data_IF_244488833775
#
_entry.id   IF_244488833775
#
_cell.length_a   1.000
_cell.length_b   1.000
_cell.length_c   1.000
_cell.angle_alpha   90.00
_cell.angle_beta   90.00
_cell.angle_gamma   90.00
#
_symmetry.space_group_name_H-M   'P 1'
#
loop_
_entity.id
_entity.type
_entity.pdbx_description
1 polymer ?
#
# COMPACT_ATOMS: atom_id res chain seq x y z
N UNK A 1 -35.90 3.54 -44.51
CA UNK A 1 -35.92 3.34 -42.79
C UNK A 1 -35.10 3.37 -42.38
N UNK A 2 -34.64 4.08 -40.67
CA UNK A 2 -33.51 4.27 -40.15
C UNK A 2 -33.31 3.37 -39.18
N UNK A 3 -32.12 2.69 -38.86
CA UNK A 3 -31.87 2.11 -37.65
C UNK A 3 -31.18 3.08 -37.01
N UNK A 4 -30.75 4.15 -36.41
CA UNK A 4 -29.28 4.67 -35.99
C UNK A 4 -28.94 3.86 -34.68
N UNK A 5 -28.21 3.14 -34.56
CA UNK A 5 -27.44 2.64 -33.75
C UNK A 5 -27.23 3.26 -32.09
N UNK A 6 -28.29 3.22 -31.04
CA UNK A 6 -28.28 4.13 -30.11
C UNK A 6 -26.89 4.03 -29.57
N UNK A 7 -26.29 5.05 -29.64
CA UNK A 7 -25.26 5.56 -28.50
C UNK A 7 -26.10 5.43 -27.09
N UNK A 8 -25.48 4.36 -26.26
CA UNK A 8 -25.93 4.03 -24.57
C UNK A 8 -25.64 5.22 -24.50
N UNK A 9 -26.66 5.78 -23.67
CA UNK A 9 -26.11 7.28 -22.91
C UNK A 9 -25.45 6.99 -21.82
N UNK A 10 -24.10 7.93 -21.63
CA UNK A 10 -23.12 7.72 -20.65
C UNK A 10 -24.09 8.23 -19.67
N UNK A 11 -24.88 7.00 -18.86
CA UNK A 11 -25.34 7.65 -17.49
C UNK A 11 -24.46 7.43 -16.38
N UNK A 12 -24.33 9.24 -16.28
CA UNK A 12 -23.45 9.01 -14.85
C UNK A 12 -23.72 8.00 -13.75
N UNK A 13 -23.37 7.31 -13.94
CA UNK A 13 -22.52 6.42 -12.57
C UNK A 13 -22.77 7.01 -11.31
N UNK A 14 -23.37 6.50 -10.39
CA UNK A 14 -23.45 7.61 -9.32
C UNK A 14 -22.25 7.32 -8.82
N UNK A 15 -21.52 8.93 -8.26
CA UNK A 15 -20.51 8.40 -8.10
C UNK A 15 -19.90 7.67 -6.75
N UNK A 16 -19.60 6.59 -6.74
CA UNK A 16 -19.65 5.43 -6.02
C UNK A 16 -18.43 5.91 -4.90
N UNK A 17 -18.77 5.69 -3.26
CA UNK A 17 -18.36 5.77 -2.47
C UNK A 17 -16.76 5.07 -2.47
N UNK A 18 -16.52 4.47 -3.45
CA UNK A 18 -14.99 3.72 -3.64
C UNK A 18 -14.42 5.20 -4.37
N UNK A 19 -14.33 4.85 -5.26
CA UNK A 19 -13.93 6.63 -6.11
C UNK A 19 -13.30 7.90 -5.75
N UNK A 20 -14.58 8.19 -5.04
CA UNK A 20 -14.39 9.30 -3.72
C UNK A 20 -13.53 9.38 -2.85
N UNK A 21 -12.94 7.59 -2.26
CA UNK A 21 -12.32 7.20 -1.21
C UNK A 21 -10.97 6.94 -2.05
N UNK A 22 -10.63 6.50 -3.32
CA UNK A 22 -9.77 6.01 -3.91
C UNK A 22 -8.21 7.43 -4.29
N UNK A 23 -9.36 8.14 -4.92
CA UNK A 23 -8.81 9.23 -5.72
C UNK A 23 -9.56 10.60 -5.52
N UNK A 24 -11.07 10.58 -6.05
CA UNK A 24 -11.59 11.71 -6.21
C UNK A 24 -10.92 12.82 -5.48
N UNK A 25 -10.84 12.42 -3.99
CA UNK A 25 -11.07 13.25 -2.72
C UNK A 25 -9.75 14.15 -2.83
N UNK A 26 -8.92 13.95 -3.95
CA UNK A 26 -7.20 14.64 -4.03
C UNK A 26 -7.10 14.76 -5.72
N UNK A 27 -8.32 15.13 -6.26
CA UNK A 27 -8.14 14.92 -7.88
C UNK A 27 -7.48 16.23 -8.73
N UNK A 28 -7.75 17.46 -7.61
CA UNK A 28 -6.66 18.25 -7.54
C UNK A 28 -5.33 18.79 -7.15
N UNK A 29 -5.37 17.23 -6.57
CA UNK A 29 -3.41 17.63 -6.38
C UNK A 29 -2.43 16.79 -6.96
N UNK A 30 -1.52 18.09 -7.70
CA UNK A 30 -0.60 17.43 -8.69
C UNK A 30 0.74 17.12 -8.09
N UNK A 31 0.74 15.82 -8.17
CA UNK A 31 2.15 15.42 -7.43
C UNK A 31 3.60 15.92 -7.93
N UNK A 32 4.68 15.96 -7.48
CA UNK A 32 5.84 16.32 -8.35
C UNK A 32 6.26 15.14 -9.01
N UNK A 33 6.73 15.54 -10.66
CA UNK A 33 7.08 14.37 -11.52
C UNK A 33 8.10 13.96 -10.75
N UNK A 34 8.14 12.10 -11.06
CA UNK A 34 7.76 11.68 -12.12
C UNK A 34 6.45 11.10 -12.26
N UNK A 35 5.26 11.35 -10.23
CA UNK A 35 4.65 10.66 -9.81
C UNK A 35 2.96 11.35 -10.73
N UNK A 36 2.24 10.39 -10.45
CA UNK A 36 1.23 10.80 -11.16
C UNK A 36 -0.51 10.53 -9.95
N UNK A 37 -1.21 11.39 -9.82
CA UNK A 37 -2.78 10.75 -9.63
C UNK A 37 -2.97 9.67 -10.31
N UNK A 38 -2.85 8.17 -9.99
CA UNK A 38 -3.41 6.77 -10.24
C UNK A 38 -5.00 7.20 -10.33
N UNK A 39 -5.82 6.66 -11.13
CA UNK A 39 -6.92 6.59 -11.40
C UNK A 39 -7.52 5.15 -12.02
N UNK A 40 -7.12 4.26 -11.52
CA UNK A 40 -7.75 2.62 -11.39
C UNK A 40 -8.72 2.47 -11.92
N UNK A 41 -9.16 1.48 -13.04
CA UNK A 41 -10.75 1.05 -12.88
C UNK A 41 -10.96 -0.15 -11.75
N UNK A 42 -12.11 0.84 -11.47
CA UNK A 42 -12.86 0.05 -10.27
C UNK A 42 -14.13 -0.50 -10.80
N UNK A 43 -14.26 -2.20 -10.60
CA UNK A 43 -15.17 -3.00 -10.93
C UNK A 43 -15.98 -3.95 -9.94
N UNK A 44 -16.71 -4.39 -9.79
CA UNK A 44 -17.35 -4.99 -9.28
C UNK A 44 -17.88 -6.34 -9.67
N UNK A 45 -16.91 -7.24 -8.94
CA UNK A 45 -16.31 -8.13 -9.35
C UNK A 45 -17.27 -9.75 -8.79
N UNK A 46 -18.84 -9.31 -8.35
CA UNK A 46 -19.71 -10.32 -7.65
C UNK A 46 -21.01 -10.06 -7.97
N UNK A 47 -22.17 -10.51 -8.82
CA UNK A 47 -23.08 -10.29 -9.10
C UNK A 47 -23.97 -10.16 -8.12
N UNK A 48 -23.74 -10.92 -6.68
CA UNK A 48 -24.69 -10.79 -5.70
C UNK A 48 -23.95 -9.78 -4.44
N UNK A 49 -24.73 -9.46 -3.52
CA UNK A 49 -24.37 -8.88 -2.32
C UNK A 49 -23.93 -9.85 -1.42
N UNK A 50 -22.67 -9.43 -0.99
CA UNK A 50 -22.08 -10.19 0.33
C UNK A 50 -23.04 -10.26 1.23
N UNK A 51 -23.68 -11.27 1.84
CA UNK A 51 -24.78 -10.97 3.35
C UNK A 51 -23.24 -10.79 4.44
N UNK A 52 -23.98 -9.14 4.78
CA UNK A 52 -22.94 -9.25 6.16
C UNK A 52 -22.28 -10.34 7.30
N UNK A 53 -21.89 -10.92 7.30
CA UNK A 53 -21.36 -11.71 8.23
C UNK A 53 -20.88 -10.53 9.75
N UNK A 54 -21.66 -10.75 10.54
CA UNK A 54 -21.44 -10.12 11.83
C UNK A 54 -20.34 -11.14 13.24
N UNK A 55 -19.70 -11.74 12.21
CA UNK A 55 -18.79 -12.53 13.15
C UNK A 55 -17.18 -11.75 13.37
N UNK A 56 -17.33 -12.08 14.99
CA UNK A 56 -15.59 -11.75 14.98
C UNK A 56 -14.75 -12.00 14.04
N UNK A 57 -13.89 -10.50 13.78
CA UNK A 57 -12.82 -10.54 12.93
C UNK A 57 -11.62 -11.86 13.61
N UNK A 58 -10.92 -12.75 12.32
CA UNK A 58 -10.23 -13.50 12.59
C UNK A 58 -8.97 -12.80 13.04
N UNK A 59 -8.24 -13.71 14.05
CA UNK A 59 -7.13 -12.74 14.75
C UNK A 59 -5.81 -13.19 14.11
N UNK A 60 -5.71 -14.05 12.56
CA UNK A 60 -5.10 -14.46 11.90
C UNK A 60 -5.07 -13.44 10.34
N UNK A 61 -3.50 -13.76 9.57
CA UNK A 61 -3.14 -12.53 8.63
C UNK A 61 -2.80 -13.27 7.76
N UNK A 62 -3.23 -13.93 6.84
CA UNK A 62 -2.54 -14.99 5.68
C UNK A 62 -2.32 -13.97 4.26
N UNK A 63 -0.45 -14.18 3.89
CA UNK A 63 -0.16 -13.80 3.01
C UNK A 63 0.56 -14.72 2.22
N UNK A 64 0.69 -14.59 0.62
CA UNK A 64 1.26 -15.61 -0.41
C UNK A 64 1.73 -14.52 -1.60
N UNK A 65 2.84 -15.23 -1.96
CA UNK A 65 3.07 -14.68 -3.29
C UNK A 65 3.22 -15.92 -4.33
N UNK A 66 3.26 -15.61 -5.47
CA UNK A 66 3.59 -16.61 -6.53
C UNK A 66 4.84 -17.49 -6.60
N UNK A 67 5.69 -16.95 -6.02
CA UNK A 67 7.29 -17.70 -6.08
C UNK A 67 7.43 -18.86 -4.34
N UNK A 68 6.25 -18.34 -3.85
CA UNK A 68 5.89 -19.35 -2.60
C UNK A 68 5.57 -20.33 -2.75
N UNK A 69 6.37 -21.91 -1.93
CA UNK A 69 5.75 -22.93 -1.90
C UNK A 69 4.46 -23.26 -0.86
N UNK A 70 4.49 -22.51 0.11
CA UNK A 70 3.05 -22.11 1.09
C UNK A 70 2.60 -20.75 1.59
N UNK A 71 1.72 -20.97 1.92
CA UNK A 71 1.22 -19.54 2.43
C UNK A 71 1.79 -19.68 4.26
N UNK A 72 1.89 -18.29 4.33
CA UNK A 72 2.66 -17.64 5.48
C UNK A 72 1.20 -16.96 6.42
N UNK A 73 1.02 -17.81 7.74
CA UNK A 73 0.23 -16.91 8.40
C UNK A 73 0.34 -16.51 9.75
N UNK A 74 0.23 -14.98 9.73
CA UNK A 74 0.21 -14.35 10.90
C UNK A 74 -0.78 -14.14 12.51
N UNK A 75 -0.33 -13.94 13.61
CA UNK A 75 -0.97 -13.33 14.60
C UNK A 75 -1.12 -11.94 14.31
N UNK A 76 -2.09 -11.47 14.13
CA UNK A 76 -2.46 -10.08 14.09
C UNK A 76 -1.97 -9.10 15.28
N UNK A 77 -2.14 -9.89 16.72
CA UNK A 77 -1.85 -8.95 17.79
C UNK A 77 -0.67 -8.70 17.95
N UNK A 78 0.30 -9.54 17.16
CA UNK A 78 1.94 -9.41 17.71
C UNK A 78 2.65 -9.39 16.21
N UNK A 79 2.07 -9.19 14.92
CA UNK A 79 2.87 -8.86 13.81
C UNK A 79 4.03 -9.93 13.89
N UNK A 80 3.47 -11.38 14.01
CA UNK A 80 4.86 -12.58 14.00
C UNK A 80 3.69 -13.26 13.39
N UNK A 81 4.83 -14.58 12.47
CA UNK A 81 4.26 -15.75 12.35
C UNK A 81 3.50 -16.74 13.50
N UNK A 82 2.05 -17.16 12.99
CA UNK A 82 1.53 -18.27 14.22
C UNK A 82 1.86 -19.58 14.03
N UNK A 83 3.57 -19.73 14.80
CA UNK A 83 3.86 -21.18 14.44
C UNK A 83 3.62 -21.18 16.51
N UNK A 84 3.68 -23.20 16.46
CA UNK A 84 3.66 -23.51 17.57
C UNK A 84 5.04 -23.76 18.65
N UNK A 85 6.26 -23.04 17.45
CA UNK A 85 7.54 -23.21 18.00
C UNK A 85 8.00 -22.10 19.00
N UNK A 86 8.69 -22.28 19.87
CA UNK A 86 9.51 -21.66 21.08
C UNK A 86 9.98 -20.51 20.64
N UNK A 87 10.23 -20.25 19.07
CA UNK A 87 11.13 -19.25 17.85
C UNK A 87 10.34 -18.60 17.67
N UNK A 88 9.76 -17.54 17.75
CA UNK A 88 9.22 -16.27 17.47
C UNK A 88 9.83 -15.89 15.60
N UNK A 89 9.00 -16.47 14.21
CA UNK A 89 9.31 -16.24 13.35
C UNK A 89 8.88 -15.00 13.16
N UNK A 90 9.76 -14.08 12.54
CA UNK A 90 9.23 -12.85 11.86
C UNK A 90 9.28 -13.01 10.61
N UNK A 91 8.19 -12.48 10.19
CA UNK A 91 7.33 -12.41 8.75
C UNK A 91 8.33 -12.23 7.64
N UNK A 92 8.19 -12.96 6.82
CA UNK A 92 9.46 -12.31 5.44
C UNK A 92 8.52 -10.71 4.76
N UNK A 93 7.08 -10.22 5.39
CA UNK A 93 7.09 -8.94 5.24
C UNK A 93 6.87 -8.29 6.34
N UNK A 94 8.02 -8.73 7.00
CA UNK A 94 8.26 -7.31 7.59
C UNK A 94 9.30 -5.93 7.18
N UNK A 95 9.59 -4.76 7.76
CA UNK A 95 10.58 -4.39 7.42
C UNK A 95 11.89 -4.30 7.03
N UNK A 96 12.42 -5.45 8.21
CA UNK A 96 13.66 -6.06 8.30
C UNK A 96 14.15 -7.16 7.26
N UNK A 97 13.06 -8.14 6.90
CA UNK A 97 13.04 -8.58 5.80
C UNK A 97 13.23 -8.31 3.98
N UNK A 98 12.38 -7.24 4.20
CA UNK A 98 11.74 -6.30 2.88
C UNK A 98 13.07 -5.79 2.23
N UNK A 99 13.56 -5.35 3.93
CA UNK A 99 15.13 -4.24 3.43
C UNK A 99 16.37 -5.13 2.91
N UNK A 100 16.50 -6.31 3.57
CA UNK A 100 17.10 -7.43 3.33
C UNK A 100 17.14 -7.78 1.98
N UNK A 101 15.94 -7.83 1.34
CA UNK A 101 15.80 -7.94 -0.03
C UNK A 101 16.15 -7.01 -0.68
N UNK A 102 15.79 -5.82 -0.46
CA UNK A 102 16.22 -4.48 -0.83
C UNK A 102 17.59 -4.58 -1.60
N UNK A 103 18.46 -4.55 -0.29
CA UNK A 103 19.82 -4.59 -0.37
C UNK A 103 20.66 -5.90 -1.51
N UNK A 104 20.25 -6.98 -1.25
CA UNK A 104 20.54 -7.62 -2.18
C UNK A 104 19.96 -7.65 -3.61
N UNK A 105 18.96 -6.89 -3.76
CA UNK A 105 18.40 -6.07 -5.24
C UNK A 105 19.38 -4.97 -5.71
N UNK A 106 19.71 -4.35 -4.57
CA UNK A 106 20.86 -3.41 -4.87
C UNK A 106 22.06 -3.40 -5.30
N UNK A 107 22.87 -4.76 -4.28
CA UNK A 107 23.96 -5.35 -5.11
C UNK A 107 23.47 -6.17 -6.37
N UNK A 108 22.73 -7.02 -7.04
CA UNK A 108 22.58 -7.47 -7.97
C UNK A 108 22.91 -6.73 -9.32
N UNK A 109 22.08 -4.95 -9.07
CA UNK A 109 22.37 -4.10 -10.12
C UNK A 109 23.62 -3.31 -9.70
N UNK A 110 24.26 -3.74 -8.91
CA UNK A 110 25.82 -2.94 -8.98
C UNK A 110 25.66 -1.74 -8.64
N UNK A 111 24.70 -1.65 -7.21
CA UNK A 111 24.66 0.09 -6.83
C UNK A 111 24.74 -0.60 -5.39
N UNK A 112 25.26 -1.07 -4.29
CA UNK A 112 25.13 -1.70 -2.85
C UNK A 112 24.98 -0.70 -2.25
N UNK A 113 24.09 -0.96 -1.18
CA UNK A 113 24.06 -0.28 0.51
C UNK A 113 24.92 -0.30 0.83
N UNK A 114 25.44 0.85 1.60
CA UNK A 114 26.96 1.09 2.02
C UNK A 114 26.55 0.73 3.31
N UNK A 115 27.71 -0.08 3.85
CA UNK A 115 27.38 -0.37 5.23
C UNK A 115 27.16 0.43 6.60
N UNK A 116 26.42 0.49 7.48
CA UNK A 116 25.74 0.98 8.73
C UNK A 116 24.32 1.85 8.32
N UNK A 117 24.02 1.60 7.09
CA UNK A 117 22.91 2.32 7.02
C UNK A 117 21.21 1.93 7.63
N UNK A 118 20.79 2.73 8.00
CA UNK A 118 19.49 2.29 9.00
C UNK A 118 18.30 2.69 7.64
N UNK A 119 17.20 1.63 8.26
CA UNK A 119 16.06 2.01 7.21
C UNK A 119 15.47 2.96 7.24
N UNK A 120 15.50 3.98 7.86
CA UNK A 120 15.06 5.20 7.73
C UNK A 120 16.06 6.05 6.14
N UNK A 121 17.46 5.41 6.42
CA UNK A 121 18.45 5.50 5.28
C UNK A 121 17.89 5.44 4.23
N UNK A 122 17.41 4.19 3.91
CA UNK A 122 17.14 3.76 2.29
C UNK A 122 15.65 4.17 1.90
N UNK A 123 15.14 4.78 3.05
CA UNK A 123 13.61 5.31 2.73
C UNK A 123 14.07 6.98 2.01
N UNK A 124 15.07 7.59 2.81
CA UNK A 124 15.14 8.69 2.42
C UNK A 124 15.86 9.00 1.35
N UNK A 125 16.75 8.46 0.98
CA UNK A 125 17.28 8.60 0.09
C UNK A 125 16.81 8.07 -1.91
N UNK A 126 15.27 7.91 -1.36
CA UNK A 126 14.65 8.02 -2.31
C UNK A 126 14.00 9.80 -2.23
N UNK A 127 14.68 10.49 -2.62
CA UNK A 127 14.30 12.05 -2.49
C UNK A 127 12.91 12.42 -2.97
N UNK A 128 13.26 11.66 -4.73
CA UNK A 128 11.87 12.37 -5.33
C UNK A 128 10.47 11.52 -4.81
N UNK A 129 10.66 10.64 -4.29
CA UNK A 129 9.06 9.66 -3.60
C UNK A 129 9.34 10.38 -2.09
N UNK A 130 10.04 10.98 -1.26
CA UNK A 130 9.94 11.79 -0.08
C UNK A 130 9.14 13.15 -0.50
N UNK A 131 9.76 14.04 -1.39
CA UNK A 131 8.96 14.59 -1.81
C UNK A 131 7.52 14.80 -2.32
N UNK A 132 7.49 13.51 -3.28
CA UNK A 132 6.03 13.69 -3.26
C UNK A 132 4.90 13.37 -2.11
N UNK A 133 5.24 12.30 -1.43
CA UNK A 133 5.16 12.34 -0.10
C UNK A 133 4.64 13.98 0.65
N UNK A 134 5.57 14.20 1.04
CA UNK A 134 5.08 15.64 1.90
C UNK A 134 4.27 16.83 0.75
N UNK A 135 4.68 16.39 -0.54
CA UNK A 135 3.27 17.49 -0.94
C UNK A 135 1.75 17.27 -0.72
N UNK A 136 1.92 15.41 -0.69
CA UNK A 136 0.35 15.40 -0.40
C UNK A 136 0.06 14.98 0.88
N UNK A 137 0.93 15.36 1.84
CA UNK A 137 0.53 15.64 3.30
C UNK A 137 0.14 17.48 3.47
N UNK A 138 0.77 18.15 2.68
CA UNK A 138 0.84 19.07 2.72
C UNK A 138 -0.51 19.71 1.96
N UNK A 139 -0.93 19.21 1.25
CA UNK A 139 -1.92 19.28 0.22
C UNK A 139 -3.70 19.02 1.11
N UNK A 140 -3.26 17.54 1.69
CA UNK A 140 -4.07 17.12 2.68
C UNK A 140 -4.62 18.11 3.65
N UNK A 141 -3.19 18.55 4.38
CA UNK A 141 -3.56 19.80 5.87
C UNK A 141 -4.54 21.31 4.99
N UNK A 142 -3.99 21.40 3.82
CA UNK A 142 -4.14 22.84 3.08
C UNK A 142 -5.90 22.76 2.84
N UNK A 143 -6.56 21.71 2.29
CA UNK A 143 -7.76 21.12 1.71
C UNK A 143 -8.60 20.25 2.83
N UNK A 144 -8.34 20.83 3.71
CA UNK A 144 -9.05 20.41 5.28
C UNK A 144 -9.49 18.94 4.96
N UNK A 145 -8.64 18.27 4.34
CA UNK A 145 -9.24 16.81 4.79
C UNK A 145 -8.20 16.08 5.77
N UNK A 146 -7.78 16.73 6.85
CA UNK A 146 -6.84 15.99 7.79
C UNK A 146 -5.01 16.10 8.22
N UNK A 147 -4.96 15.46 8.44
CA UNK A 147 -3.32 15.81 9.01
C UNK A 147 -2.57 13.99 8.59
N UNK A 148 -1.72 13.98 7.99
CA UNK A 148 -1.52 12.59 8.25
C UNK A 148 -0.92 11.86 9.53
N UNK A 149 -0.88 10.75 9.60
CA UNK A 149 -0.51 10.38 10.91
C UNK A 149 0.92 9.24 10.83
N UNK A 150 1.55 9.81 11.19
CA UNK A 150 3.25 9.31 10.88
C UNK A 150 3.30 8.07 12.60
N UNK A 151 4.29 7.25 12.37
CA UNK A 151 4.77 5.87 13.28
C UNK A 151 5.24 7.21 13.56
N UNK A 152 6.92 6.94 15.17
CA UNK A 152 7.60 7.06 16.11
C UNK A 152 8.60 7.07 14.87
N UNK A 153 10.03 7.75 14.91
CA UNK A 153 10.93 7.71 13.85
C UNK A 153 11.97 6.50 14.59
N UNK A 154 11.52 6.07 15.32
CA UNK A 154 12.23 4.93 16.59
C UNK A 154 12.19 3.24 16.07
N UNK A 155 10.94 3.52 15.16
CA UNK A 155 10.34 2.31 14.49
C UNK A 155 10.44 2.02 13.16
N UNK A 156 11.67 3.07 12.57
CA UNK A 156 12.65 2.84 11.35
C UNK A 156 14.10 2.63 11.73
N UNK A 157 14.35 3.17 12.76
CA UNK A 157 15.93 3.18 13.29
C UNK A 157 16.54 1.97 13.51
N UNK A 158 16.41 0.94 12.64
CA UNK A 158 17.59 -0.29 12.52
C UNK A 158 18.41 -0.32 11.50
N UNK A 159 19.40 -0.94 12.05
CA UNK A 159 20.50 -0.87 10.54
C UNK A 159 20.31 -2.15 9.99
N UNK A 160 20.41 -2.18 8.45
CA UNK A 160 20.33 -3.09 7.13
C UNK A 160 21.33 -3.78 6.45
#
# INVERSE_FOLDING_TARGET
MGTVLGRFPETLVPQTIDERALYQRIDGFKPPAPFHLNKPLIGKCQDEPNTREATTGSPISVNWNLADNSVEVLRTSLGLIDVPSAEKQVSRLSKKDMSMLFKKVCEAVGSPVPNGFTYENLKVHCKPHYQAKLALEAWLREHKLGMWQSKPEEVSMFTV
#
